data_IF_295535508897
#
_entry.id   IF_295535508897
#
_cell.length_a   1.000
_cell.length_b   1.000
_cell.length_c   1.000
_cell.angle_alpha   90.00
_cell.angle_beta   90.00
_cell.angle_gamma   90.00
#
_symmetry.space_group_name_H-M   'P 1'
#
loop_
_entity.id
_entity.type
_entity.pdbx_description
1 polymer ?
#
# COMPACT_ATOMS: atom_id res chain seq x y z
N UNK A 1 64.66 60.39 50.85
CA UNK A 1 63.78 59.57 51.65
C UNK A 1 62.59 59.23 50.81
N UNK A 2 61.62 59.95 50.34
CA UNK A 2 60.06 59.98 49.73
C UNK A 2 60.11 59.22 48.71
N UNK A 3 61.13 59.29 47.59
CA UNK A 3 61.45 58.68 46.31
C UNK A 3 61.51 57.16 46.43
N UNK A 4 62.42 56.68 47.08
CA UNK A 4 62.49 54.90 47.54
C UNK A 4 60.84 54.40 48.36
N UNK A 5 60.17 55.18 48.94
CA UNK A 5 58.88 54.49 49.40
C UNK A 5 57.36 54.42 48.13
N UNK A 6 57.62 55.27 47.05
CA UNK A 6 56.68 55.46 46.15
C UNK A 6 57.38 54.12 45.04
N UNK A 7 58.65 54.15 44.55
CA UNK A 7 58.65 52.96 43.96
C UNK A 7 58.51 51.33 44.09
N UNK A 8 58.21 51.19 45.54
CA UNK A 8 58.16 50.09 46.38
C UNK A 8 56.37 49.88 45.93
N UNK A 9 55.63 51.24 45.97
CA UNK A 9 54.04 51.59 45.82
C UNK A 9 53.39 50.39 45.22
N UNK A 10 53.01 49.45 44.92
CA UNK A 10 52.09 48.31 44.43
C UNK A 10 50.62 49.03 44.16
N UNK A 11 50.21 49.12 42.99
CA UNK A 11 48.59 49.56 42.87
C UNK A 11 48.46 48.58 42.71
N UNK A 12 46.91 48.24 43.95
CA UNK A 12 46.04 47.36 43.75
C UNK A 12 45.34 47.61 42.91
N UNK A 13 44.91 46.42 42.00
CA UNK A 13 43.89 45.73 41.02
C UNK A 13 42.36 45.88 42.30
N UNK A 14 41.63 47.13 42.13
CA UNK A 14 40.39 46.98 42.80
C UNK A 14 39.18 46.76 41.88
N UNK A 15 38.02 46.47 41.86
CA UNK A 15 37.03 46.72 41.46
C UNK A 15 36.77 48.58 41.47
N UNK A 16 35.81 49.00 40.32
CA UNK A 16 35.33 50.42 40.60
C UNK A 16 34.59 50.51 41.57
N UNK A 17 34.66 51.92 42.21
CA UNK A 17 33.80 52.19 43.41
C UNK A 17 32.65 52.59 43.39
N UNK A 18 31.83 52.11 41.84
CA UNK A 18 30.07 51.74 41.88
C UNK A 18 30.08 49.95 41.34
N UNK A 19 31.14 49.16 41.58
CA UNK A 19 30.97 47.78 41.66
C UNK A 19 30.80 47.14 39.76
N UNK A 20 30.69 45.87 39.28
CA UNK A 20 30.83 45.44 38.21
C UNK A 20 28.94 45.52 37.72
N UNK A 21 28.62 45.31 36.04
CA UNK A 21 27.40 45.34 35.99
C UNK A 21 26.70 43.97 36.58
N UNK A 22 25.54 43.58 36.49
CA UNK A 22 24.83 42.51 36.95
C UNK A 22 25.14 41.73 36.15
N UNK A 23 25.79 40.47 36.21
CA UNK A 23 25.85 39.08 35.05
C UNK A 23 24.47 38.68 35.17
N UNK A 24 23.86 38.19 34.41
CA UNK A 24 22.91 37.24 34.59
C UNK A 24 23.61 35.93 34.70
N UNK A 25 23.89 35.42 35.53
CA UNK A 25 23.60 34.01 35.63
C UNK A 25 22.50 32.80 35.09
N UNK A 26 21.28 33.30 35.56
CA UNK A 26 20.33 32.67 35.31
C UNK A 26 19.88 31.80 33.29
N UNK A 27 19.69 30.84 33.01
CA UNK A 27 19.64 30.66 32.15
C UNK A 27 18.15 31.33 31.52
N UNK A 28 18.21 31.82 30.15
CA UNK A 28 16.86 32.61 29.82
C UNK A 28 16.38 31.72 28.29
N UNK A 29 15.69 30.64 29.04
CA UNK A 29 15.15 29.57 27.82
C UNK A 29 13.93 30.70 27.59
N UNK A 30 13.93 31.16 26.12
CA UNK A 30 13.31 31.26 25.28
C UNK A 30 12.01 30.04 24.62
N UNK A 31 10.64 30.54 24.85
CA UNK A 31 9.54 29.68 24.60
C UNK A 31 9.36 29.93 23.05
N UNK A 32 9.95 28.96 22.30
CA UNK A 32 9.86 28.99 21.27
C UNK A 32 9.09 28.33 20.25
N UNK A 33 7.55 28.61 19.28
CA UNK A 33 6.71 27.75 19.26
C UNK A 33 5.62 28.34 19.32
N UNK A 34 4.52 27.70 18.19
CA UNK A 34 3.17 27.28 18.43
C UNK A 34 2.72 26.79 19.86
N UNK A 35 1.90 27.20 20.67
CA UNK A 35 1.65 26.48 21.56
C UNK A 35 1.21 25.10 21.26
N UNK A 36 0.66 24.17 22.34
CA UNK A 36 0.13 22.62 22.09
C UNK A 36 -1.15 22.75 21.12
N UNK A 37 -1.96 23.53 21.96
CA UNK A 37 -3.36 23.49 21.49
C UNK A 37 -3.06 24.11 20.01
N UNK A 38 -2.46 24.94 19.38
CA UNK A 38 -2.90 25.57 18.75
C UNK A 38 -2.04 24.37 16.79
N UNK A 39 -1.17 23.91 17.99
CA UNK A 39 -0.53 22.44 17.00
C UNK A 39 -1.33 21.78 16.77
N UNK A 40 -2.63 21.09 17.55
CA UNK A 40 -3.90 20.14 18.10
C UNK A 40 -4.48 20.72 16.62
N UNK A 41 -4.91 22.16 16.83
CA UNK A 41 -6.28 22.43 16.03
C UNK A 41 -5.51 22.60 14.34
N UNK A 42 -4.09 23.04 14.36
CA UNK A 42 -3.51 23.15 12.98
C UNK A 42 -3.79 21.66 12.02
N UNK A 43 -3.27 20.59 13.30
CA UNK A 43 -3.62 19.28 12.59
C UNK A 43 -4.65 18.92 12.23
N UNK A 44 -6.06 19.31 13.14
CA UNK A 44 -6.65 18.72 12.57
C UNK A 44 -7.75 19.60 11.71
N UNK A 45 -7.92 20.44 11.28
CA UNK A 45 -8.01 21.18 10.01
C UNK A 45 -7.47 20.62 8.74
N UNK A 46 -6.48 20.42 8.70
CA UNK A 46 -5.55 19.65 8.16
C UNK A 46 -5.96 18.67 7.38
N UNK A 47 -6.50 17.64 8.68
CA UNK A 47 -6.46 15.96 8.40
C UNK A 47 -8.18 15.89 8.07
N UNK A 48 -9.13 16.84 8.48
CA UNK A 48 -10.71 16.80 8.41
C UNK A 48 -10.70 17.54 6.70
N UNK A 49 -9.41 18.36 6.05
CA UNK A 49 -9.86 18.75 5.08
C UNK A 49 -9.63 17.59 3.84
N UNK A 50 -8.28 16.46 4.50
CA UNK A 50 -7.76 15.43 3.61
C UNK A 50 -8.58 14.42 3.55
N UNK A 51 -9.89 14.20 4.66
CA UNK A 51 -11.03 13.18 4.60
C UNK A 51 -11.52 13.83 3.48
N UNK A 52 -12.15 15.01 3.58
CA UNK A 52 -13.12 15.65 2.15
C UNK A 52 -12.86 15.00 0.73
N UNK A 53 -11.31 15.64 0.85
CA UNK A 53 -10.78 14.78 -0.31
C UNK A 53 -10.86 13.57 -1.00
N UNK A 54 -10.40 12.60 -0.23
CA UNK A 54 -10.44 11.08 -0.13
C UNK A 54 -11.98 10.23 0.14
N UNK A 55 -12.92 11.63 0.29
CA UNK A 55 -14.23 10.54 0.74
C UNK A 55 -14.99 10.93 -0.79
N UNK A 56 -14.51 11.98 -1.33
CA UNK A 56 -14.52 12.61 -2.87
C UNK A 56 -14.39 11.37 -3.91
N UNK A 57 -12.80 11.53 -3.97
CA UNK A 57 -12.31 10.46 -4.87
C UNK A 57 -12.27 9.15 -4.57
N UNK A 58 -13.01 8.46 -2.94
CA UNK A 58 -13.84 6.64 -3.35
C UNK A 58 -14.99 6.95 -3.71
N UNK A 59 -15.76 8.14 -3.57
CA UNK A 59 -17.08 8.09 -4.61
C UNK A 59 -17.03 7.77 -6.03
N UNK A 60 -16.20 8.60 -6.33
CA UNK A 60 -15.75 8.47 -8.05
C UNK A 60 -15.00 7.64 -8.31
N UNK A 61 -13.78 6.51 -7.87
CA UNK A 61 -13.37 5.00 -7.98
C UNK A 61 -14.23 4.19 -7.81
N UNK A 62 -15.09 4.27 -6.90
CA UNK A 62 -16.57 3.53 -6.85
C UNK A 62 -17.34 3.63 -8.03
N UNK A 63 -17.84 4.87 -8.46
CA UNK A 63 -18.30 4.71 -9.59
C UNK A 63 -17.62 4.18 -11.06
N UNK A 64 -16.08 4.28 -10.94
CA UNK A 64 -15.85 3.74 -11.99
C UNK A 64 -15.42 2.20 -12.03
N UNK A 65 -15.30 1.34 -10.90
CA UNK A 65 -15.68 0.33 -10.38
C UNK A 65 -16.67 -0.21 -10.57
N UNK A 66 -18.04 0.55 -10.73
CA UNK A 66 -19.44 -0.09 -10.93
C UNK A 66 -19.70 -0.11 -12.77
N UNK A 67 -18.57 0.87 -13.34
CA UNK A 67 -18.70 0.93 -14.66
C UNK A 67 -18.29 -0.48 -15.63
N UNK A 68 -16.80 -0.67 -14.83
CA UNK A 68 -15.74 -1.53 -15.01
C UNK A 68 -16.44 -2.77 -15.13
N UNK A 69 -17.42 -3.12 -13.82
CA UNK A 69 -18.46 -4.44 -13.53
C UNK A 69 -19.27 -4.47 -14.62
N UNK A 70 -20.12 -3.32 -14.72
CA UNK A 70 -21.23 -3.57 -15.85
C UNK A 70 -21.17 -3.87 -16.83
N UNK A 71 -19.69 -3.14 -17.70
CA UNK A 71 -19.38 -3.59 -18.71
C UNK A 71 -18.54 -4.77 -18.80
N UNK A 72 -18.45 -5.76 -17.82
CA UNK A 72 -17.71 -7.14 -17.81
C UNK A 72 -19.12 -7.60 -17.66
N UNK A 73 -20.17 -7.65 -16.71
CA UNK A 73 -21.38 -8.17 -16.69
C UNK A 73 -22.09 -8.43 -18.60
N UNK A 74 -21.70 -7.53 -18.86
CA UNK A 74 -22.55 -7.48 -20.81
C UNK A 74 -21.78 -8.09 -21.63
N UNK A 75 -20.31 -8.27 -21.45
CA UNK A 75 -19.28 -9.39 -22.15
C UNK A 75 -19.33 -10.43 -21.51
N UNK A 76 -19.70 -10.80 -20.33
CA UNK A 76 -19.63 -12.06 -19.87
C UNK A 76 -20.28 -13.45 -20.36
N UNK A 77 -21.38 -12.82 -21.03
CA UNK A 77 -22.32 -14.33 -21.98
C UNK A 77 -21.31 -14.39 -22.80
N UNK A 78 -20.95 -13.75 -23.98
CA UNK A 78 -20.21 -14.08 -24.86
C UNK A 78 -18.84 -15.18 -24.61
N UNK A 79 -17.92 -13.93 -24.12
CA UNK A 79 -16.89 -15.06 -23.32
C UNK A 79 -17.03 -16.05 -22.45
N UNK A 80 -18.31 -16.88 -22.28
CA UNK A 80 -18.29 -17.54 -21.51
C UNK A 80 -18.90 -18.73 -22.92
N UNK A 81 -19.55 -18.49 -23.64
CA UNK A 81 -20.15 -19.32 -24.88
C UNK A 81 -18.82 -19.53 -25.72
N UNK A 82 -18.45 -19.08 -25.84
CA UNK A 82 -16.61 -18.98 -26.61
C UNK A 82 -16.01 -20.28 -25.74
N UNK A 83 -15.89 -20.09 -24.63
CA UNK A 83 -14.73 -20.76 -23.53
C UNK A 83 -15.45 -22.21 -23.79
N UNK A 84 -17.11 -22.54 -23.47
CA UNK A 84 -17.69 -23.58 -23.74
C UNK A 84 -17.73 -24.38 -24.81
N UNK A 85 -17.52 -23.59 -26.25
CA UNK A 85 -17.50 -24.02 -28.04
C UNK A 85 -15.93 -24.66 -27.66
N UNK A 86 -14.92 -24.16 -26.44
CA UNK A 86 -13.19 -24.71 -26.39
C UNK A 86 -13.22 -25.63 -25.72
N UNK A 87 -13.87 -25.71 -24.92
CA UNK A 87 -13.87 -27.09 -23.80
C UNK A 87 -14.44 -27.87 -24.53
N UNK A 88 -15.51 -27.76 -25.38
CA UNK A 88 -16.16 -29.26 -25.95
C UNK A 88 -15.16 -29.41 -27.15
N UNK A 89 -14.36 -28.56 -27.93
CA UNK A 89 -13.73 -28.81 -29.06
C UNK A 89 -12.39 -29.73 -28.46
N UNK A 90 -12.16 -29.10 -27.30
CA UNK A 90 -10.81 -29.98 -26.78
C UNK A 90 -11.14 -31.16 -26.03
N UNK A 91 -11.94 -31.82 -25.74
CA UNK A 91 -12.81 -32.84 -25.05
C UNK A 91 -13.23 -33.81 -26.27
N UNK A 92 -13.38 -32.80 -27.10
CA UNK A 92 -13.80 -34.46 -28.37
C UNK A 92 -12.13 -34.65 -28.96
N UNK A 93 -11.68 -33.67 -29.04
CA UNK A 93 -10.34 -33.99 -29.43
C UNK A 93 -9.51 -35.11 -28.82
N UNK A 94 -9.59 -34.84 -27.25
CA UNK A 94 -9.10 -35.95 -25.95
C UNK A 94 -9.53 -36.99 -26.52
N UNK A 95 -10.83 -37.16 -26.50
CA UNK A 95 -11.66 -38.52 -26.44
C UNK A 95 -11.47 -39.38 -28.17
N UNK A 96 -10.87 -39.02 -28.92
CA UNK A 96 -11.00 -39.52 -30.25
C UNK A 96 -8.99 -39.80 -30.03
N UNK A 97 -8.62 -38.83 -29.30
CA UNK A 97 -6.45 -39.61 -29.27
C UNK A 97 -7.03 -40.20 -28.33
N UNK A 98 -7.71 -40.51 -27.26
CA UNK A 98 -7.75 -41.51 -26.72
C UNK A 98 -8.40 -42.93 -27.02
N UNK A 99 -9.13 -42.68 -28.38
CA UNK A 99 -9.92 -43.68 -28.50
C UNK A 99 -8.38 -44.69 -29.74
N UNK A 100 -7.90 -43.32 -30.30
CA UNK A 100 -6.57 -44.27 -31.31
C UNK A 100 -5.83 -44.41 -30.06
N UNK A 101 -5.33 -44.42 -28.74
CA UNK A 101 -4.06 -44.52 -28.06
C UNK A 101 -4.90 -45.72 -27.78
N UNK A 102 -5.72 -45.87 -27.25
CA UNK A 102 -6.32 -47.18 -25.95
C UNK A 102 -6.69 -47.92 -26.72
N UNK A 103 -7.10 -48.36 -28.18
CA UNK A 103 -7.76 -48.80 -28.88
C UNK A 103 -6.95 -51.00 -28.51
N UNK A 104 -5.88 -50.70 -27.85
CA UNK A 104 -4.92 -52.34 -27.86
C UNK A 104 -5.50 -52.82 -26.14
N UNK A 105 -6.41 -51.77 -25.53
CA UNK A 105 -6.10 -52.10 -23.94
C UNK A 105 -7.11 -52.96 -23.92
N UNK A 106 -7.62 -54.14 -23.12
CA UNK A 106 -8.74 -54.64 -23.28
C UNK A 106 -9.60 -54.25 -21.83
N UNK A 107 -10.88 -53.82 -21.93
CA UNK A 107 -12.01 -53.20 -20.84
C UNK A 107 -11.75 -51.62 -20.52
N UNK A 108 -11.07 -51.28 -21.44
CA UNK A 108 -10.68 -49.16 -21.79
C UNK A 108 -11.98 -49.07 -22.34
N UNK A 109 -12.68 -47.99 -22.23
CA UNK A 109 -13.59 -47.63 -22.34
C UNK A 109 -13.71 -45.88 -22.50
N UNK A 110 -12.83 -45.01 -24.13
CA UNK A 110 -12.68 -44.13 -24.05
C UNK A 110 -14.06 -42.79 -23.72
N UNK A 111 -13.62 -41.69 -23.19
CA UNK A 111 -14.84 -40.70 -22.92
C UNK A 111 -15.64 -41.53 -21.83
N UNK A 112 -15.43 -42.61 -21.19
CA UNK A 112 -16.47 -42.78 -19.67
C UNK A 112 -16.20 -42.26 -18.45
N UNK A 113 -17.01 -41.35 -17.86
CA UNK A 113 -16.96 -40.80 -16.73
C UNK A 113 -16.49 -41.22 -15.63
N UNK A 114 -15.11 -40.92 -14.82
CA UNK A 114 -14.79 -41.74 -13.76
C UNK A 114 -15.66 -41.65 -12.41
N UNK A 115 -16.65 -40.21 -12.61
CA UNK A 115 -17.12 -40.26 -11.76
C UNK A 115 -18.84 -41.13 -11.45
N UNK A 116 -19.00 -41.41 -10.26
CA UNK A 116 -20.20 -42.43 -10.52
C UNK A 116 -21.99 -41.29 -10.81
N UNK A 117 -21.78 -40.14 -10.52
CA UNK A 117 -22.73 -39.36 -11.20
C UNK A 117 -23.07 -38.81 -12.75
N UNK A 118 -24.17 -38.47 -13.11
CA UNK A 118 -24.65 -38.32 -14.24
C UNK A 118 -24.34 -36.78 -14.53
N UNK A 119 -23.77 -35.72 -13.65
CA UNK A 119 -23.92 -34.65 -13.84
C UNK A 119 -22.66 -34.28 -14.32
N UNK A 120 -23.03 -32.92 -15.17
CA UNK A 120 -21.71 -32.56 -15.89
C UNK A 120 -20.41 -31.72 -14.66
N UNK A 121 -19.43 -32.27 -15.11
CA UNK A 121 -18.11 -31.63 -14.31
C UNK A 121 -17.49 -31.17 -15.14
N UNK A 122 -16.57 -29.54 -14.74
CA UNK A 122 -15.90 -29.13 -15.50
C UNK A 122 -14.16 -29.88 -15.36
N UNK A 123 -14.16 -30.22 -17.01
CA UNK A 123 -12.89 -31.05 -16.68
C UNK A 123 -11.17 -30.05 -16.15
N UNK A 124 -10.54 -31.24 -15.57
CA UNK A 124 -9.22 -29.68 -15.32
C UNK A 124 -8.89 -29.65 -16.45
N UNK A 125 -7.96 -28.59 -16.25
CA UNK A 125 -7.11 -27.88 -17.64
C UNK A 125 -7.01 -28.80 -18.70
N UNK A 126 -7.63 -28.28 -19.79
CA UNK A 126 -7.59 -29.25 -21.27
C UNK A 126 -6.24 -28.28 -22.28
N UNK A 127 -5.57 -28.71 -22.49
CA UNK A 127 -4.62 -28.44 -23.27
C UNK A 127 -5.16 -28.49 -24.58
N UNK A 128 -5.36 -27.41 -25.46
CA UNK A 128 -6.12 -27.21 -27.01
C UNK A 128 -4.62 -27.92 -27.49
N UNK A 129 -3.55 -27.49 -27.47
CA UNK A 129 -2.39 -27.28 -28.20
C UNK A 129 -1.82 -29.36 -28.64
N UNK A 130 -1.79 -29.85 -27.55
CA UNK A 130 -1.41 -31.35 -27.51
C UNK A 130 -3.01 -32.42 -27.60
N UNK A 131 -3.40 -32.90 -28.21
CA UNK A 131 -4.00 -34.19 -27.87
C UNK A 131 -3.61 -35.32 -27.06
#
# INVERSE_FOLDING_TARGET
>A
MTDFLNRTRRVQDMAPKGGYSDIPFARVVRKRGPGGLTLLLGTLIIMSFGWVLVIRTNRERRMFRREMREARIALYPLFLAENDRNTLRGMKNFEDAELEIMKNVPGWRAGESVYYNTRWIKPIQINLETP
#
